data_IF_922256990020
#
_entry.id   IF_922256990020
#
_cell.length_a   1.000
_cell.length_b   1.000
_cell.length_c   1.000
_cell.angle_alpha   90.00
_cell.angle_beta   90.00
_cell.angle_gamma   90.00
#
_symmetry.space_group_name_H-M   'P 1'
#
loop_
_entity.id
_entity.type
_entity.pdbx_description
1 polymer ?
#
# COMPACT_ATOMS: atom_id res chain seq x y z
N UNK A 1 35.66 -8.28 26.81
CA UNK A 1 34.53 -8.19 25.73
C UNK A 1 35.01 -8.85 24.79
N UNK A 2 36.27 -8.84 24.30
CA UNK A 2 36.39 -9.54 22.69
C UNK A 2 37.40 -10.76 22.52
N UNK A 3 36.74 -11.70 23.76
CA UNK A 3 37.20 -13.22 24.06
C UNK A 3 36.22 -13.83 23.41
N UNK A 4 34.92 -13.20 24.04
CA UNK A 4 33.62 -14.24 23.82
C UNK A 4 33.10 -14.08 22.33
N UNK A 5 33.49 -13.63 20.90
CA UNK A 5 33.62 -13.66 19.80
C UNK A 5 33.86 -14.47 18.90
N UNK A 6 35.20 -15.13 18.88
CA UNK A 6 35.64 -15.89 18.19
C UNK A 6 35.41 -17.61 18.92
N UNK A 7 34.57 -17.82 19.41
CA UNK A 7 34.14 -19.26 19.72
C UNK A 7 32.65 -19.92 19.02
N UNK A 8 31.78 -18.56 19.01
CA UNK A 8 30.51 -18.63 18.54
C UNK A 8 29.60 -18.89 16.86
N UNK A 9 30.77 -18.19 16.20
CA UNK A 9 30.39 -18.29 14.96
C UNK A 9 30.06 -19.40 13.98
N UNK A 10 30.79 -20.57 14.33
CA UNK A 10 30.13 -21.75 13.76
C UNK A 10 29.10 -22.34 14.02
N UNK A 11 28.86 -22.27 15.41
CA UNK A 11 27.30 -23.11 16.11
C UNK A 11 25.75 -22.48 15.43
N UNK A 12 25.69 -21.52 15.26
CA UNK A 12 25.00 -20.81 15.08
C UNK A 12 24.69 -20.83 13.60
N UNK A 13 25.53 -20.74 12.39
CA UNK A 13 25.75 -21.00 10.98
C UNK A 13 24.66 -22.70 11.03
N UNK A 14 25.79 -23.57 11.56
CA UNK A 14 24.92 -24.67 11.62
C UNK A 14 23.42 -24.89 12.35
N UNK A 15 23.08 -24.56 13.08
CA UNK A 15 21.77 -24.16 13.62
C UNK A 15 20.95 -23.84 12.59
N UNK A 16 21.51 -21.88 12.05
CA UNK A 16 20.46 -21.51 10.77
C UNK A 16 20.56 -22.41 9.96
N UNK A 17 21.26 -22.79 9.45
CA UNK A 17 21.14 -24.09 8.23
C UNK A 17 20.24 -25.28 8.26
N UNK A 18 20.53 -26.27 9.59
CA UNK A 18 19.28 -26.52 9.72
C UNK A 18 17.32 -26.18 9.78
N UNK A 19 17.69 -25.19 10.71
CA UNK A 19 16.29 -24.23 10.48
C UNK A 19 16.05 -24.17 8.92
N UNK A 20 16.97 -23.80 8.05
CA UNK A 20 16.29 -23.50 6.50
C UNK A 20 16.37 -25.31 6.03
N UNK A 21 16.30 -25.83 6.82
CA UNK A 21 16.09 -27.22 5.78
C UNK A 21 18.11 -28.16 5.38
N UNK A 22 19.02 -27.61 5.69
CA UNK A 22 20.16 -27.63 5.26
C UNK A 22 20.68 -29.16 5.94
N UNK A 23 21.52 -29.90 5.76
CA UNK A 23 22.21 -30.55 6.49
C UNK A 23 22.03 -31.36 7.48
N UNK A 24 20.21 -32.07 6.72
CA UNK A 24 19.31 -32.82 7.80
C UNK A 24 19.70 -34.53 8.09
N UNK A 25 20.75 -34.31 6.88
CA UNK A 25 20.90 -35.77 6.84
C UNK A 25 21.95 -36.82 8.35
N UNK A 26 22.41 -35.85 8.80
CA UNK A 26 22.96 -36.23 10.31
C UNK A 26 22.10 -35.77 11.65
N UNK A 27 20.94 -35.42 10.91
CA UNK A 27 19.92 -35.17 12.65
C UNK A 27 18.97 -36.23 12.89
N UNK A 28 19.28 -36.28 14.25
CA UNK A 28 18.49 -37.77 14.86
C UNK A 28 16.31 -36.99 14.53
N UNK A 29 15.44 -38.21 14.67
CA UNK A 29 14.06 -37.48 14.55
C UNK A 29 13.96 -36.97 15.42
N UNK A 30 14.42 -36.76 16.78
CA UNK A 30 13.85 -36.18 17.85
C UNK A 30 14.68 -34.61 17.74
N UNK A 31 15.60 -34.01 16.46
CA UNK A 31 15.74 -32.76 16.37
C UNK A 31 14.91 -32.40 15.13
N UNK A 32 15.05 -33.05 14.33
CA UNK A 32 14.02 -32.54 12.98
C UNK A 32 12.70 -32.20 13.72
N UNK A 33 12.17 -33.40 14.61
CA UNK A 33 10.35 -32.80 15.32
C UNK A 33 10.86 -31.60 15.82
N UNK A 34 11.37 -31.16 16.81
CA UNK A 34 11.79 -30.23 17.56
C UNK A 34 11.63 -28.86 16.60
N UNK A 35 12.75 -29.04 15.02
CA UNK A 35 12.91 -27.47 14.48
C UNK A 35 11.88 -27.75 13.44
N UNK A 36 11.02 -28.52 13.54
CA UNK A 36 9.48 -28.56 12.91
C UNK A 36 8.73 -27.62 13.59
N UNK A 37 8.64 -28.22 14.96
CA UNK A 37 7.91 -27.52 16.03
C UNK A 37 7.82 -25.78 16.08
N UNK A 38 9.57 -26.02 16.16
CA UNK A 38 9.86 -24.33 15.93
C UNK A 38 9.64 -24.06 15.09
N UNK A 39 9.80 -24.07 13.69
CA UNK A 39 9.57 -23.27 12.55
C UNK A 39 7.80 -23.15 12.39
N UNK A 40 6.86 -23.77 12.66
CA UNK A 40 5.34 -23.81 12.58
C UNK A 40 5.21 -23.00 13.78
N UNK A 41 6.00 -22.71 14.87
CA UNK A 41 5.32 -21.95 16.11
C UNK A 41 5.73 -20.15 15.54
N UNK A 42 6.83 -20.26 14.96
CA UNK A 42 7.39 -18.54 14.44
C UNK A 42 6.75 -18.72 13.27
N UNK A 43 6.22 -19.63 12.28
CA UNK A 43 5.28 -19.24 11.06
C UNK A 43 3.73 -18.60 11.69
N UNK A 44 3.50 -19.85 12.57
CA UNK A 44 1.84 -18.77 13.06
C UNK A 44 2.04 -17.74 13.71
N UNK A 45 2.84 -17.40 14.27
CA UNK A 45 3.13 -16.16 15.29
C UNK A 45 3.80 -14.53 13.78
N UNK A 46 4.01 -14.87 12.58
CA UNK A 46 4.46 -14.75 11.63
C UNK A 46 3.13 -14.29 10.74
N UNK A 47 2.39 -14.83 10.57
CA UNK A 47 1.34 -14.98 9.98
C UNK A 47 0.28 -14.15 10.64
N UNK A 48 -0.27 -14.65 11.89
CA UNK A 48 -1.05 -13.91 12.98
C UNK A 48 -0.91 -12.56 13.37
N UNK A 49 0.82 -11.75 13.35
CA UNK A 49 1.24 -10.26 12.70
C UNK A 49 0.42 -10.01 11.85
N UNK A 50 1.04 -10.47 10.55
CA UNK A 50 0.58 -10.43 8.97
C UNK A 50 -0.76 -9.69 9.12
N UNK A 51 -1.25 -10.87 9.82
CA UNK A 51 -3.36 -10.41 9.36
C UNK A 51 -3.72 -9.55 10.23
N UNK A 52 -3.06 -9.39 11.39
CA UNK A 52 -3.39 -8.30 12.41
C UNK A 52 -3.19 -6.79 11.89
N UNK A 53 -1.82 -6.36 10.79
CA UNK A 53 -1.33 -5.51 10.48
C UNK A 53 -2.33 -5.15 9.23
N UNK A 54 -2.40 -5.97 8.18
CA UNK A 54 -3.00 -5.90 7.49
C UNK A 54 -4.61 -5.65 7.30
N UNK A 55 -5.11 -6.12 8.52
CA UNK A 55 -6.44 -5.92 8.78
C UNK A 55 -7.16 -4.45 9.37
N UNK A 56 -5.77 -3.90 10.00
CA UNK A 56 -5.87 -2.46 10.36
C UNK A 56 -5.88 -1.88 9.55
N UNK A 57 -4.75 -1.98 8.66
CA UNK A 57 -4.39 -0.88 6.98
C UNK A 57 -5.83 -0.88 6.17
N UNK A 58 -6.74 -1.98 6.26
CA UNK A 58 -7.25 -2.36 5.59
C UNK A 58 -9.04 -1.37 6.32
N UNK A 59 -9.25 -1.37 6.92
CA UNK A 59 -10.11 -0.70 8.00
C UNK A 59 -9.38 1.02 8.07
N UNK A 60 -8.65 0.89 8.14
CA UNK A 60 -7.85 2.72 8.04
C UNK A 60 -8.51 3.21 6.64
N UNK A 61 -7.91 2.50 5.35
CA UNK A 61 -8.53 2.57 4.24
C UNK A 61 -9.76 3.13 3.75
N UNK A 62 -10.54 1.79 4.64
CA UNK A 62 -11.95 2.19 4.16
C UNK A 62 -12.43 3.56 5.24
N UNK A 63 -12.01 3.60 6.04
CA UNK A 63 -13.10 4.71 6.56
C UNK A 63 -12.01 5.90 6.08
N UNK A 64 -10.57 5.84 5.57
CA UNK A 64 -10.52 7.21 4.66
C UNK A 64 -11.09 7.45 3.45
N UNK A 65 -11.91 6.46 2.83
CA UNK A 65 -12.43 6.18 1.41
C UNK A 65 -14.18 7.01 1.85
N UNK A 66 -14.64 6.16 3.15
CA UNK A 66 -16.07 7.25 3.13
C UNK A 66 -15.85 8.79 3.28
N UNK A 67 -15.07 9.18 4.40
CA UNK A 67 -14.61 10.19 4.57
C UNK A 67 -14.40 11.32 3.12
N UNK A 68 -13.50 10.56 2.24
CA UNK A 68 -13.37 11.37 0.84
C UNK A 68 -14.57 11.14 -0.29
N UNK A 69 -15.67 10.38 0.01
CA UNK A 69 -16.99 9.57 -0.52
C UNK A 69 -17.95 10.94 -0.14
N UNK A 70 -18.15 11.25 1.45
CA UNK A 70 -19.29 12.26 1.72
C UNK A 70 -18.34 13.53 1.56
N UNK A 71 -17.12 13.74 1.02
CA UNK A 71 -16.26 15.32 0.79
C UNK A 71 -16.77 15.38 -0.62
N UNK A 72 -16.43 14.75 -1.51
CA UNK A 72 -16.82 14.65 -2.76
C UNK A 72 -18.77 14.91 -3.21
N UNK A 73 -19.18 13.93 -2.01
CA UNK A 73 -20.81 14.70 -2.16
C UNK A 73 -21.07 16.20 -2.36
N UNK A 74 -20.28 16.59 -0.86
CA UNK A 74 -20.27 17.69 -0.48
C UNK A 74 -20.00 18.64 -1.37
N UNK A 75 -18.46 18.59 -1.75
CA UNK A 75 -18.47 19.79 -2.86
C UNK A 75 -18.89 19.21 -4.53
N UNK A 76 -19.68 18.12 -4.73
CA UNK A 76 -20.70 18.19 -5.92
C UNK A 76 -21.68 18.95 -5.74
N UNK A 77 -22.39 19.42 -4.41
CA UNK A 77 -23.69 19.47 -4.06
C UNK A 77 -23.27 21.23 -4.19
N UNK A 78 -22.58 21.55 -3.75
CA UNK A 78 -21.63 23.01 -3.35
C UNK A 78 -21.64 23.43 -4.81
N UNK A 79 -20.97 22.92 -5.94
CA UNK A 79 -20.49 22.76 -7.04
C UNK A 79 -21.85 23.11 -7.96
N UNK A 80 -23.00 22.04 -7.77
CA UNK A 80 -24.52 22.34 -8.31
C UNK A 80 -25.57 23.64 -8.12
N UNK A 81 -25.13 23.94 -7.21
CA UNK A 81 -25.83 25.12 -6.00
C UNK A 81 -25.08 26.81 -6.44
N UNK A 82 -23.62 26.45 -7.25
CA UNK A 82 -23.24 27.37 -7.51
C UNK A 82 -23.24 27.81 -8.95
N UNK A 83 -24.07 26.73 -9.76
CA UNK A 83 -23.91 26.68 -11.00
C UNK A 83 -25.82 26.98 -10.93
N UNK A 84 -26.91 27.39 -10.50
CA UNK A 84 -27.97 27.55 -10.28
C UNK A 84 -27.81 28.69 -10.19
N UNK A 85 -26.89 29.65 -9.43
CA UNK A 85 -26.70 30.96 -9.24
C UNK A 85 -26.17 31.71 -10.33
N UNK A 86 -25.31 30.81 -11.27
CA UNK A 86 -25.03 31.31 -12.76
C UNK A 86 -26.20 31.00 -13.90
N UNK A 87 -27.34 31.20 -13.52
CA UNK A 87 -27.89 31.84 -15.12
C UNK A 87 -28.06 33.32 -15.44
N UNK A 88 -27.14 33.71 -15.62
CA UNK A 88 -26.40 34.64 -16.24
C UNK A 88 -26.75 34.88 -17.39
N UNK A 89 -28.22 35.79 -17.71
CA UNK A 89 -28.17 35.71 -19.12
C UNK A 89 -27.80 36.48 -19.66
N UNK A 90 -26.73 35.93 -20.52
CA UNK A 90 -26.11 37.02 -21.73
C UNK A 90 -26.45 36.07 -22.86
N UNK A 91 -26.58 37.62 -23.57
CA UNK A 91 -26.52 37.15 -24.98
C UNK A 91 -25.42 36.75 -26.16
N UNK A 92 -25.54 35.41 -26.53
CA UNK A 92 -25.11 34.27 -26.95
C UNK A 92 -24.11 35.53 -28.25
N UNK A 93 -22.78 36.12 -28.08
CA UNK A 93 -22.23 36.60 -29.02
C UNK A 93 -21.40 35.34 -29.74
N UNK A 94 -22.11 35.31 -30.71
CA UNK A 94 -21.55 34.32 -31.65
C UNK A 94 -19.93 34.79 -32.40
N UNK A 95 -18.67 34.66 -32.05
CA UNK A 95 -17.64 34.83 -32.83
C UNK A 95 -17.93 33.96 -34.10
N UNK A 96 -17.97 34.15 -35.21
CA UNK A 96 -17.64 33.89 -36.38
C UNK A 96 -16.09 34.33 -36.29
N UNK A 97 -15.07 32.76 -36.43
CA UNK A 97 -13.63 32.96 -36.58
C UNK A 97 -13.35 33.57 -37.72
N UNK A 98 -14.34 33.51 -39.17
CA UNK A 98 -14.06 33.82 -40.71
C UNK A 98 -13.84 35.64 -40.43
N UNK A 99 -13.88 35.72 -39.68
CA UNK A 99 -14.20 37.85 -40.04
C UNK A 99 -12.59 38.52 -39.57
N UNK A 100 -12.11 37.72 -38.20
CA UNK A 100 -10.63 38.10 -37.88
C UNK A 100 -9.71 37.37 -38.74
N UNK A 101 -9.63 36.19 -38.96
CA UNK A 101 -8.78 35.83 -39.88
C UNK A 101 -8.79 36.95 -41.60
N UNK A 102 -9.65 37.00 -41.78
CA UNK A 102 -9.89 37.44 -43.49
C UNK A 102 -9.08 39.05 -43.37
N UNK A 103 -9.24 40.01 -42.50
CA UNK A 103 -8.12 41.22 -42.43
C UNK A 103 -6.80 41.24 -41.94
N UNK A 104 -6.54 40.25 -42.09
CA UNK A 104 -5.15 40.36 -41.62
C UNK A 104 -4.36 40.02 -43.31
N UNK A 105 -4.99 39.76 -43.89
CA UNK A 105 -4.36 39.25 -44.91
C UNK A 105 -4.63 40.50 -46.55
N UNK A 106 -4.44 41.58 -46.35
CA UNK A 106 -4.85 42.66 -47.23
C UNK A 106 -3.54 44.01 -47.21
N UNK A 107 -2.45 43.17 -46.56
CA UNK A 107 -1.67 44.87 -47.15
C UNK A 107 -0.48 44.01 -47.18
#
# INVERSE_FOLDING_TARGET
MMIYCKLGGSMDSIFVGKLLGQDLGSSSLEELQQIDSQLERSLKNVRARKTQLFKEEIERLKAKEMLLLEENARLSQQRKEKKKGKKINEPGISFNSRVFFGLQFQR
#
